data_IF_481043356067
#
_entry.id   IF_481043356067
#
_cell.length_a   1.000
_cell.length_b   1.000
_cell.length_c   1.000
_cell.angle_alpha   90.00
_cell.angle_beta   90.00
_cell.angle_gamma   90.00
#
_symmetry.space_group_name_H-M   'P 1'
#
loop_
_entity.id
_entity.type
_entity.pdbx_description
1 polymer ?
#
# COMPACT_ATOMS: atom_id res chain seq x y z
N UNK A 1 60.80 9.68 9.07
CA UNK A 1 59.63 10.81 8.99
C UNK A 1 59.33 11.09 10.41
N UNK A 2 58.45 12.38 10.27
CA UNK A 2 58.35 13.15 11.54
C UNK A 2 56.80 12.34 12.31
N UNK A 3 56.83 11.67 13.31
CA UNK A 3 55.44 11.70 14.02
C UNK A 3 54.36 12.34 13.83
N UNK A 4 54.93 13.55 13.53
CA UNK A 4 53.75 14.57 13.35
C UNK A 4 52.98 14.00 11.84
N UNK A 5 53.51 13.82 10.76
CA UNK A 5 53.02 13.73 9.41
C UNK A 5 52.55 11.78 9.60
N UNK A 6 52.89 11.03 10.19
CA UNK A 6 52.33 9.71 10.01
C UNK A 6 50.84 10.11 10.90
N UNK A 7 50.90 11.05 11.69
CA UNK A 7 49.76 11.55 12.80
C UNK A 7 48.81 11.70 11.73
N UNK A 8 49.09 12.96 11.22
CA UNK A 8 48.14 13.68 9.76
C UNK A 8 47.56 12.40 8.76
N UNK A 9 48.47 11.83 8.42
CA UNK A 9 48.16 11.01 7.66
C UNK A 9 46.96 9.86 7.71
N UNK A 10 46.99 9.22 9.02
CA UNK A 10 45.91 8.53 9.95
C UNK A 10 45.07 9.33 10.39
N UNK A 11 44.92 10.14 10.49
CA UNK A 11 43.90 11.09 10.61
C UNK A 11 43.20 11.09 9.19
N UNK A 12 43.47 11.72 8.54
CA UNK A 12 42.98 11.99 6.63
C UNK A 12 42.54 10.45 6.57
N UNK A 13 43.40 9.57 6.80
CA UNK A 13 42.93 8.18 5.60
C UNK A 13 41.23 8.03 6.84
N UNK A 14 41.63 7.38 7.75
CA UNK A 14 40.25 7.59 8.72
C UNK A 14 39.39 8.16 8.51
N UNK A 15 39.13 9.67 8.21
CA UNK A 15 37.91 10.49 7.34
C UNK A 15 37.67 9.92 6.41
N UNK A 16 38.49 9.46 5.15
CA UNK A 16 38.30 9.62 4.04
C UNK A 16 37.42 8.16 4.19
N UNK A 17 37.83 7.05 4.85
CA UNK A 17 36.73 5.89 5.16
C UNK A 17 36.08 6.22 5.37
N UNK A 18 35.61 6.62 6.52
CA UNK A 18 34.08 6.92 7.73
C UNK A 18 33.23 7.96 6.51
N UNK A 19 33.68 8.47 5.60
CA UNK A 19 33.01 9.08 4.42
C UNK A 19 32.75 8.44 3.29
N UNK A 20 33.49 7.77 2.88
CA UNK A 20 33.51 6.54 2.11
C UNK A 20 32.54 5.44 2.55
N UNK A 21 32.70 4.92 3.65
CA UNK A 21 31.47 4.16 4.10
C UNK A 21 30.37 5.00 4.68
N UNK A 22 30.56 5.70 5.16
CA UNK A 22 28.77 6.72 5.00
C UNK A 22 28.14 6.70 3.28
N UNK A 23 29.25 7.32 2.17
CA UNK A 23 28.59 7.35 1.50
C UNK A 23 28.37 6.12 0.55
N UNK A 24 28.78 4.94 1.01
CA UNK A 24 28.35 3.89 0.22
C UNK A 24 26.63 2.83 1.11
N UNK A 25 26.51 3.19 2.17
CA UNK A 25 25.55 2.99 3.42
C UNK A 25 24.63 4.12 2.86
N UNK A 26 24.75 5.09 2.60
CA UNK A 26 23.71 6.12 2.08
C UNK A 26 23.39 5.59 0.35
N UNK A 27 24.56 5.44 -0.20
CA UNK A 27 23.80 5.22 -1.80
C UNK A 27 22.99 3.62 -1.34
N UNK A 28 23.28 2.59 -0.76
CA UNK A 28 22.52 1.50 -0.73
C UNK A 28 21.10 1.63 -0.23
N UNK A 29 21.16 2.24 1.00
CA UNK A 29 20.04 3.08 1.58
C UNK A 29 18.69 3.60 0.69
N UNK A 30 19.75 4.91 -0.22
CA UNK A 30 18.56 5.43 -1.36
C UNK A 30 18.09 4.40 -2.54
N UNK A 31 19.16 3.96 -2.67
CA UNK A 31 18.70 2.80 -3.90
C UNK A 31 17.55 1.20 -3.49
N UNK A 32 17.72 1.24 -2.15
CA UNK A 32 16.81 0.32 -1.71
C UNK A 32 15.51 0.65 -1.46
N UNK A 33 15.27 2.67 -1.45
CA UNK A 33 13.91 2.81 -1.40
C UNK A 33 13.64 3.42 -2.97
N UNK A 34 14.54 3.95 -4.29
CA UNK A 34 14.28 3.93 -5.10
C UNK A 34 13.50 2.19 -5.79
N UNK A 35 14.05 1.39 -5.36
CA UNK A 35 13.53 0.24 -5.87
C UNK A 35 12.17 0.04 -5.01
N UNK A 36 11.72 0.13 -3.82
CA UNK A 36 10.28 0.29 -3.41
C UNK A 36 9.71 1.22 -3.84
N UNK A 37 9.70 2.18 -4.93
CA UNK A 37 8.56 3.27 -5.28
C UNK A 37 8.64 2.46 -6.49
N UNK A 38 8.92 1.75 -7.11
CA UNK A 38 8.64 1.17 -7.96
C UNK A 38 7.95 -0.36 -8.75
N UNK A 39 8.05 -0.64 -7.60
CA UNK A 39 6.91 -2.07 -7.28
C UNK A 39 5.44 -1.24 -7.50
N UNK A 40 5.19 -2.91 -8.81
CA UNK A 40 3.88 -2.51 -9.29
C UNK A 40 3.00 -3.37 -8.77
N UNK A 41 2.03 -2.71 -8.17
CA UNK A 41 0.31 -3.43 -7.42
C UNK A 41 -0.25 -4.40 -8.16
N UNK A 42 -0.07 -3.84 -9.78
CA UNK A 42 -1.09 -4.38 -10.48
C UNK A 42 -0.42 -5.75 -10.66
N UNK A 43 0.71 -6.12 -10.14
CA UNK A 43 1.06 -7.09 -10.01
C UNK A 43 0.89 -8.14 -9.54
N UNK A 44 0.05 -8.31 -8.27
CA UNK A 44 -0.50 -8.80 -7.26
C UNK A 44 -2.22 -8.98 -7.32
N UNK A 45 -2.87 -7.85 -8.32
CA UNK A 45 -4.42 -8.27 -8.66
C UNK A 45 -4.63 -9.51 -9.55
N UNK A 46 -5.65 -10.01 -8.80
CA UNK A 46 -6.27 -11.29 -10.05
C UNK A 46 -7.25 -10.33 -11.61
N UNK A 47 -6.33 -10.90 -12.26
CA UNK A 47 -7.17 -10.64 -13.54
C UNK A 47 -9.02 -10.78 -13.65
N UNK A 48 -9.04 -11.57 -12.61
CA UNK A 48 -10.69 -11.82 -12.54
C UNK A 48 -11.14 -10.44 -11.96
N UNK A 49 -10.74 -9.58 -11.27
CA UNK A 49 -11.24 -8.49 -10.65
C UNK A 49 -11.92 -7.69 -11.35
N UNK A 50 -13.17 -7.19 -10.51
CA UNK A 50 -14.60 -7.01 -11.82
C UNK A 50 -14.28 -5.03 -11.91
N UNK A 51 -13.98 -4.75 -10.59
CA UNK A 51 -13.41 -3.23 -10.64
C UNK A 51 -11.57 -3.25 -9.98
N UNK A 52 -11.25 -2.05 -10.40
CA UNK A 52 -10.09 -1.76 -9.13
C UNK A 52 -10.09 0.05 -9.29
N UNK A 53 -10.00 0.16 -7.53
CA UNK A 53 -9.53 1.96 -7.46
C UNK A 53 -8.55 1.55 -7.08
N UNK A 54 -7.80 2.97 -7.22
CA UNK A 54 -6.48 3.62 -6.91
C UNK A 54 -6.60 4.69 -6.75
N UNK A 55 -5.30 5.07 -5.75
CA UNK A 55 -4.80 6.31 -5.80
C UNK A 55 -3.60 6.50 -5.45
N UNK A 56 -2.78 7.49 -6.21
CA UNK A 56 -1.40 7.67 -6.08
C UNK A 56 -1.03 8.11 -4.73
N UNK A 57 -1.80 9.20 -4.16
CA UNK A 57 -1.47 9.38 -2.82
C UNK A 57 -2.27 9.36 -1.47
N UNK A 58 -2.33 8.05 -1.04
CA UNK A 58 -3.37 8.02 0.25
C UNK A 58 -3.88 8.98 1.32
N UNK A 59 -2.24 9.64 1.67
CA UNK A 59 -2.71 10.68 2.56
C UNK A 59 -3.95 11.81 1.69
N UNK A 60 -3.27 12.14 0.71
CA UNK A 60 -4.03 13.52 0.07
C UNK A 60 -5.20 12.98 -0.27
N UNK A 61 -5.56 11.89 -0.90
CA UNK A 61 -6.94 11.13 -0.75
C UNK A 61 -7.92 11.47 0.29
N UNK A 62 -7.64 10.75 1.44
CA UNK A 62 -8.19 10.85 3.07
C UNK A 62 -8.35 12.11 3.29
N UNK A 63 -7.34 13.36 2.90
CA UNK A 63 -7.79 14.70 3.65
C UNK A 63 -9.12 15.44 2.51
N UNK A 64 -8.53 15.10 1.41
CA UNK A 64 -9.14 15.86 0.59
C UNK A 64 -10.85 15.46 0.74
N UNK A 65 -10.95 13.95 1.00
CA UNK A 65 -12.06 12.88 1.09
C UNK A 65 -12.96 13.61 2.55
N UNK A 66 -12.37 14.05 3.42
CA UNK A 66 -13.21 14.53 4.65
C UNK A 66 -13.28 16.04 4.28
N UNK A 67 -12.83 16.66 3.93
CA UNK A 67 -13.10 18.27 3.34
C UNK A 67 -14.44 18.32 2.78
N UNK A 68 -15.18 16.95 1.92
CA UNK A 68 -16.17 17.25 1.28
C UNK A 68 -17.03 17.32 2.10
N UNK A 69 -17.89 18.34 1.82
CA UNK A 69 -19.33 18.37 3.00
C UNK A 69 -20.28 16.88 2.52
N UNK A 70 -20.02 16.18 1.94
CA UNK A 70 -20.72 15.03 1.98
C UNK A 70 -20.44 14.03 2.91
N UNK A 71 -18.86 14.26 2.95
CA UNK A 71 -18.20 13.39 3.74
C UNK A 71 -18.31 13.43 5.39
N UNK A 72 -18.68 15.14 5.62
CA UNK A 72 -18.95 15.08 6.89
C UNK A 72 -20.29 14.10 7.65
N UNK A 73 -21.30 13.85 6.67
CA UNK A 73 -22.31 12.99 7.11
C UNK A 73 -22.31 11.65 7.32
N UNK A 74 -20.97 11.20 7.26
CA UNK A 74 -20.98 9.93 7.08
C UNK A 74 -21.25 8.77 6.05
N UNK A 75 -21.87 9.01 5.51
CA UNK A 75 -23.59 8.51 4.37
C UNK A 75 -23.26 8.23 2.87
N UNK A 76 -22.05 9.12 2.67
CA UNK A 76 -22.16 9.37 1.19
C UNK A 76 -20.77 8.76 0.58
N UNK A 77 -19.81 8.38 1.15
CA UNK A 77 -18.65 8.24 0.38
C UNK A 77 -18.06 6.97 1.59
N UNK A 78 -18.87 6.09 1.32
CA UNK A 78 -18.62 4.93 1.40
C UNK A 78 -17.52 3.93 0.40
N UNK A 79 -16.32 4.14 0.17
CA UNK A 79 -15.88 3.81 -0.90
C UNK A 79 -15.25 1.53 -0.17
N UNK A 80 -15.14 0.98 0.60
CA UNK A 80 -15.08 -0.15 1.35
C UNK A 80 -15.10 -0.08 2.84
N UNK A 81 -15.10 -1.54 3.45
CA UNK A 81 -15.29 -2.04 4.76
C UNK A 81 -13.31 -1.76 5.24
N UNK A 82 -12.57 -2.13 4.04
CA UNK A 82 -11.30 -2.36 4.14
C UNK A 82 -10.37 -1.04 4.15
N UNK A 83 -11.58 0.34 3.51
CA UNK A 83 -10.85 1.42 3.09
C UNK A 83 -11.28 2.49 4.87
N UNK A 84 -12.41 1.81 5.00
CA UNK A 84 -12.59 2.36 6.60
C UNK A 84 -12.01 2.12 7.60
N UNK A 85 -11.47 1.06 7.82
CA UNK A 85 -9.87 0.57 8.51
C UNK A 85 -9.02 1.38 8.18
N UNK A 86 -8.28 1.63 7.41
CA UNK A 86 -7.00 2.23 6.76
C UNK A 86 -7.36 3.38 7.10
N UNK A 87 -8.52 3.91 6.49
CA UNK A 87 -8.84 5.38 6.94
C UNK A 87 -8.30 5.69 8.36
N UNK A 88 -8.86 4.95 9.59
CA UNK A 88 -8.75 5.05 10.85
C UNK A 88 -7.57 5.46 11.49
N UNK A 89 -7.02 4.24 10.75
CA UNK A 89 -5.56 4.32 10.46
C UNK A 89 -5.07 5.36 10.53
N UNK A 90 -4.77 5.61 9.00
CA UNK A 90 -4.52 6.59 9.01
C UNK A 90 -4.34 7.96 9.38
N UNK A 91 -5.51 8.18 10.35
CA UNK A 91 -5.92 9.34 11.33
C UNK A 91 -5.58 9.20 12.39
N UNK A 92 -5.41 8.16 13.12
CA UNK A 92 -4.03 8.10 14.01
C UNK A 92 -2.50 7.62 13.91
N UNK A 93 -2.11 8.06 12.93
CA UNK A 93 -0.78 7.90 12.34
C UNK A 93 -0.57 9.69 12.51
N UNK A 94 -1.29 10.14 11.60
CA UNK A 94 -1.65 11.92 11.39
C UNK A 94 -1.41 12.36 12.90
N UNK A 95 -1.83 12.12 13.52
CA UNK A 95 -1.92 12.55 14.93
C UNK A 95 -0.85 12.08 15.82
N UNK A 96 -0.19 11.09 15.65
CA UNK A 96 1.10 10.82 16.43
C UNK A 96 2.26 11.10 15.81
N UNK A 97 2.08 11.65 14.44
CA UNK A 97 3.51 11.64 13.59
C UNK A 97 3.15 12.66 12.33
N UNK A 98 2.79 13.85 12.02
CA UNK A 98 1.44 13.89 10.55
C UNK A 98 2.92 14.55 9.68
N UNK A 99 4.47 14.45 10.08
CA UNK A 99 5.48 14.37 9.03
C UNK A 99 6.00 13.26 8.57
N UNK A 100 5.30 12.21 8.97
CA UNK A 100 6.08 10.75 8.87
C UNK A 100 5.60 10.10 7.39
N UNK A 101 4.16 9.95 7.63
CA UNK A 101 3.31 9.52 6.52
C UNK A 101 3.00 9.99 5.40
N UNK A 102 3.18 10.95 5.16
CA UNK A 102 2.93 11.41 3.63
C UNK A 102 3.91 10.95 2.62
N UNK A 103 5.20 10.32 2.91
CA UNK A 103 6.45 9.68 2.27
C UNK A 103 6.21 8.13 2.05
N UNK A 104 5.53 7.45 2.82
CA UNK A 104 5.77 6.35 3.21
C UNK A 104 4.76 5.14 2.59
N UNK A 105 3.40 5.59 2.54
CA UNK A 105 2.00 4.86 1.55
C UNK A 105 1.90 5.94 0.74
N UNK A 106 2.48 5.69 -0.11
CA UNK A 106 1.97 6.65 -1.48
C UNK A 106 0.98 5.92 -1.87
N UNK A 107 0.54 4.72 -2.52
CA UNK A 107 -0.04 3.79 -3.79
C UNK A 107 -1.01 3.08 -2.84
N UNK A 108 -2.26 3.36 -2.69
CA UNK A 108 -2.91 2.15 -2.49
C UNK A 108 -4.03 1.71 -3.43
N UNK A 109 -4.59 0.39 -3.73
CA UNK A 109 -5.11 0.43 -4.71
C UNK A 109 -6.55 -0.98 -4.01
N UNK A 110 -7.91 -0.80 -4.41
CA UNK A 110 -8.50 -1.67 -3.81
C UNK A 110 -9.05 -2.68 -5.13
N UNK A 111 -9.13 -4.07 -4.91
CA UNK A 111 -9.63 -4.94 -5.80
C UNK A 111 -10.91 -5.14 -5.51
N UNK A 112 -12.18 -4.91 -6.37
CA UNK A 112 -13.64 -5.81 -6.13
C UNK A 112 -13.51 -7.22 -6.87
N UNK A 113 -14.27 -8.14 -6.13
CA UNK A 113 -14.43 -9.13 -7.06
C UNK A 113 -15.81 -10.10 -6.75
N UNK A 114 -16.32 -10.71 -7.93
CA UNK A 114 -17.71 -11.45 -7.09
C UNK A 114 -17.79 -12.53 -6.89
N UNK A 115 -19.19 -12.67 -5.57
CA UNK A 115 -19.93 -11.53 -6.32
C UNK A 115 -19.76 -10.62 -5.17
N UNK A 116 -20.42 -9.06 -5.97
CA UNK A 116 -20.14 -7.76 -5.30
C UNK A 116 -20.57 -7.37 -3.99
N UNK A 117 -19.57 -7.54 -2.96
CA UNK A 117 -20.03 -7.38 -1.72
C UNK A 117 -18.69 -6.85 -0.70
N UNK A 118 -18.93 -6.05 0.47
CA UNK A 118 -17.37 -5.88 1.47
C UNK A 118 -16.46 -6.69 2.22
N UNK A 119 -16.83 -8.04 1.42
CA UNK A 119 -16.12 -9.11 2.23
C UNK A 119 -15.02 -9.52 0.56
N UNK A 120 -15.64 -9.42 -0.35
CA UNK A 120 -14.97 -9.83 -1.30
C UNK A 120 -14.16 -8.65 -1.96
N UNK A 121 -13.32 -7.93 -1.73
CA UNK A 121 -12.90 -7.02 -1.90
C UNK A 121 -11.20 -7.39 -1.12
N UNK A 122 -9.79 -6.73 -1.37
CA UNK A 122 -8.31 -6.70 -1.17
C UNK A 122 -8.30 -5.58 -1.69
N UNK A 123 -7.60 -5.12 -0.40
CA UNK A 123 -6.82 -4.07 -0.56
C UNK A 123 -5.25 -4.22 -0.38
N UNK A 124 -4.31 -3.07 -0.94
CA UNK A 124 -3.03 -2.92 -1.20
C UNK A 124 -2.50 -1.82 -1.42
N UNK A 125 -1.58 -1.73 -0.66
CA UNK A 125 -0.59 -0.49 -0.25
C UNK A 125 0.91 -0.83 -0.35
N UNK A 126 1.36 -0.20 -1.55
CA UNK A 126 2.92 -0.37 -1.42
C UNK A 126 3.66 0.36 0.10
N UNK A 127 4.43 -0.24 0.49
CA UNK A 127 5.26 0.29 1.49
C UNK A 127 6.81 0.45 1.43
N UNK A 128 6.91 1.72 1.98
CA UNK A 128 8.20 1.92 2.34
C UNK A 128 9.11 1.34 3.27
N UNK A 129 10.61 2.34 3.61
CA UNK A 129 11.52 1.75 4.44
C UNK A 129 10.73 2.43 6.01
N UNK A 130 10.41 1.41 6.81
CA UNK A 130 9.99 1.80 8.26
C UNK A 130 8.44 1.47 8.44
N UNK A 131 7.64 1.00 7.15
CA UNK A 131 5.84 1.33 7.53
C UNK A 131 6.14 0.19 7.93
N UNK A 132 6.48 -1.29 8.05
CA UNK A 132 6.00 -2.35 8.98
C UNK A 132 6.27 -2.60 10.33
N UNK A 133 7.21 -1.41 11.04
CA UNK A 133 6.71 -1.46 12.27
C UNK A 133 5.49 -0.15 12.84
N UNK A 134 4.72 0.44 11.78
CA UNK A 134 4.10 1.24 11.42
C UNK A 134 2.72 -0.01 12.22
N UNK A 135 2.90 -0.75 10.91
CA UNK A 135 1.45 -1.76 10.60
C UNK A 135 1.62 -2.54 11.66
N UNK A 136 2.80 -2.96 12.38
CA UNK A 136 2.89 -4.03 13.65
C UNK A 136 1.98 -3.49 14.87
N UNK A 137 2.58 -2.01 14.93
CA UNK A 137 1.94 -0.79 16.28
C UNK A 137 0.44 -0.93 15.76
N UNK A 138 -0.07 -0.57 14.62
CA UNK A 138 -1.48 -0.62 14.27
C UNK A 138 -2.36 -1.72 14.66
N UNK A 139 -1.41 -2.91 14.15
CA UNK A 139 -2.53 -4.02 14.41
C UNK A 139 -2.54 -4.33 16.20
N UNK A 140 -1.70 -4.10 16.52
CA UNK A 140 -1.37 -3.97 18.32
C UNK A 140 -2.38 -3.09 18.95
N UNK A 141 -3.08 -1.99 18.43
CA UNK A 141 -3.66 -0.80 18.66
C UNK A 141 -4.86 -1.47 18.71
N UNK A 142 -5.52 -1.92 17.39
CA UNK A 142 -6.62 -1.59 16.69
C UNK A 142 -7.35 -3.35 16.58
N UNK A 143 -6.43 -5.24 16.75
CA UNK A 143 -6.98 -5.72 16.77
C UNK A 143 -7.38 -6.21 17.92
N UNK A 144 -7.85 -7.20 18.18
CA UNK A 144 -9.13 -7.27 19.68
C UNK A 144 -7.68 -8.21 20.59
N UNK A 145 -7.26 -7.41 21.56
CA UNK A 145 -7.10 -8.00 23.03
C UNK A 145 -7.75 -9.41 23.02
N UNK A 146 -8.64 -9.81 23.29
CA UNK A 146 -8.79 -10.87 23.68
C UNK A 146 -8.53 -11.90 22.82
N UNK A 147 -8.22 -12.24 21.62
CA UNK A 147 -7.92 -13.18 20.83
C UNK A 147 -6.43 -13.00 19.85
N UNK A 148 -5.70 -14.09 20.03
CA UNK A 148 -4.45 -13.42 19.71
C UNK A 148 -4.54 -13.71 17.88
N UNK A 149 -3.60 -12.97 17.18
CA UNK A 149 -3.62 -13.76 15.56
C UNK A 149 -3.34 -15.03 15.44
N UNK A 150 -3.74 -15.90 14.38
CA UNK A 150 -3.27 -17.21 14.01
C UNK A 150 -2.62 -16.63 12.95
N UNK A 151 -1.35 -17.37 12.78
CA UNK A 151 -0.61 -17.39 11.55
C UNK A 151 -0.65 -18.81 10.56
N UNK A 152 -1.24 -18.75 9.10
CA UNK A 152 -1.07 -19.85 8.36
C UNK A 152 -0.03 -19.82 7.35
N UNK A 153 0.52 -21.04 7.33
CA UNK A 153 1.31 -21.04 5.67
C UNK A 153 0.72 -21.36 4.93
N UNK A 154 0.73 -20.87 3.56
CA UNK A 154 0.53 -20.91 2.49
C UNK A 154 1.40 -20.96 1.30
N UNK A 155 1.98 -22.32 0.71
CA UNK A 155 3.03 -22.21 0.07
C UNK A 155 4.13 -21.51 0.41
N UNK A 156 4.66 -21.49 1.65
CA UNK A 156 5.65 -20.72 1.94
C UNK A 156 5.76 -19.50 2.01
N UNK A 157 4.64 -18.98 2.53
CA UNK A 157 4.26 -17.50 3.10
C UNK A 157 2.95 -17.78 4.00
N UNK A 158 3.68 -16.55 4.54
CA UNK A 158 2.78 -16.42 6.30
C UNK A 158 1.60 -15.63 5.59
N UNK A 159 0.08 -16.13 6.18
CA UNK A 159 -1.13 -15.08 6.46
C UNK A 159 -1.37 -15.35 7.56
N UNK A 160 -1.59 -13.70 8.39
CA UNK A 160 -2.15 -13.80 9.38
C UNK A 160 -3.10 -12.99 9.49
N UNK A 161 -4.24 -13.79 10.49
CA UNK A 161 -5.33 -13.90 10.32
C UNK A 161 -5.44 -13.30 12.14
N UNK A 162 -6.74 -11.76 11.97
CA UNK A 162 -6.37 -10.99 13.12
C UNK A 162 -7.86 -10.70 13.48
N UNK A 163 -8.69 -11.35 14.60
CA UNK A 163 -10.06 -11.23 14.94
C UNK A 163 -10.16 -9.74 15.99
N UNK A 164 -11.15 -9.23 14.17
CA UNK A 164 -11.66 -7.91 14.79
C UNK A 164 -12.74 -7.55 16.14
N UNK A 165 -12.90 -6.37 16.65
CA UNK A 165 -13.88 -6.30 17.45
C UNK A 165 -15.36 -6.43 17.38
N UNK A 166 -15.77 -6.49 15.88
CA UNK A 166 -17.11 -6.31 15.34
C UNK A 166 -17.46 -7.52 15.21
N UNK A 167 -16.79 -8.94 15.36
CA UNK A 167 -16.80 -10.34 14.87
C UNK A 167 -16.49 -10.71 13.91
N UNK A 168 -15.62 -9.63 13.10
CA UNK A 168 -15.28 -10.55 11.59
C UNK A 168 -13.60 -10.84 11.81
N UNK A 169 -13.07 -11.04 10.59
CA UNK A 169 -11.55 -11.66 10.91
C UNK A 169 -10.88 -10.51 9.56
N UNK A 170 -9.58 -10.15 9.92
CA UNK A 170 -8.81 -9.94 8.97
C UNK A 170 -7.40 -10.70 8.58
N UNK A 171 -7.36 -10.95 7.15
CA UNK A 171 -6.48 -11.75 6.41
C UNK A 171 -5.46 -10.93 6.34
N UNK A 172 -4.39 -10.99 6.10
CA UNK A 172 -3.08 -9.81 6.41
C UNK A 172 -2.13 -10.98 5.36
N UNK A 173 -1.15 -10.16 4.29
CA UNK A 173 -0.30 -10.57 3.59
C UNK A 173 0.82 -10.06 3.19
N UNK A 174 2.01 -9.74 4.52
CA UNK A 174 2.22 -8.66 4.87
C UNK A 174 4.12 -9.07 4.51
N UNK A 175 4.91 -8.59 3.63
CA UNK A 175 6.10 -8.45 3.03
C UNK A 175 6.76 -7.24 3.73
N UNK A 176 7.96 -6.88 2.52
CA UNK A 176 9.04 -5.48 3.14
C UNK A 176 8.34 -4.51 1.87
N UNK A 177 7.64 -5.32 0.73
CA UNK A 177 7.44 -4.03 -0.22
C UNK A 177 5.96 -3.71 -0.76
N UNK A 178 5.02 -4.56 -0.13
CA UNK A 178 3.87 -4.46 -0.04
C UNK A 178 3.01 -4.96 1.49
N UNK A 179 1.62 -4.31 1.98
CA UNK A 179 0.64 -5.26 2.64
C UNK A 179 -0.63 -4.83 1.68
N UNK A 180 -0.99 -6.50 1.87
CA UNK A 180 -2.16 -6.83 1.29
C UNK A 180 -3.38 -7.34 2.55
N UNK A 181 -4.20 -6.68 2.56
CA UNK A 181 -5.70 -7.15 3.62
C UNK A 181 -6.63 -7.46 2.33
N UNK A 182 -7.41 -8.62 3.32
CA UNK A 182 -8.98 -9.22 2.91
C UNK A 182 -10.01 -9.44 4.29
N UNK A 183 -10.83 -9.18 4.06
CA UNK A 183 -11.95 -9.91 4.93
C UNK A 183 -12.30 -11.28 4.71
N UNK A 184 -11.61 -11.97 3.32
CA UNK A 184 -11.67 -13.02 2.86
C UNK A 184 -9.99 -14.00 2.70
N UNK A 185 -9.74 -14.97 3.46
CA UNK A 185 -8.60 -15.48 3.35
C UNK A 185 -8.55 -16.10 2.44
N UNK A 186 -9.23 -16.61 1.44
CA UNK A 186 -9.31 -17.06 0.23
C UNK A 186 -8.37 -16.08 -1.31
N UNK A 187 -8.72 -14.99 -1.07
CA UNK A 187 -8.69 -13.84 -1.79
C UNK A 187 -7.22 -13.59 -1.16
N UNK A 188 -6.52 -13.87 -0.16
CA UNK A 188 -5.39 -13.13 0.33
C UNK A 188 -4.36 -14.66 -0.63
N UNK A 189 -5.29 -15.56 -0.52
CA UNK A 189 -3.97 -17.16 -1.26
C UNK A 189 -4.47 -17.09 -2.90
N UNK A 190 -5.16 -16.32 -2.91
CA UNK A 190 -5.20 -16.13 -4.67
C UNK A 190 -4.21 -15.28 -4.88
N UNK A 191 -3.85 -14.40 -4.02
CA UNK A 191 -2.79 -12.77 -4.14
C UNK A 191 -1.22 -13.84 -4.42
N UNK A 192 -1.39 -14.91 -3.49
CA UNK A 192 0.07 -15.37 -3.29
C UNK A 192 0.09 -16.05 -5.11
N UNK A 193 -1.01 -17.19 -4.90
CA UNK A 193 -0.97 -17.13 -6.37
C UNK A 193 -0.25 -17.28 -7.20
N UNK A 194 -1.37 -15.63 -7.42
CA UNK A 194 -0.46 -15.20 -8.86
C UNK A 194 0.98 -14.02 -8.40
N UNK A 195 1.43 -13.75 -7.33
CA UNK A 195 2.55 -13.37 -7.06
C UNK A 195 3.60 -14.45 -7.52
N UNK A 196 3.34 -15.78 -7.27
CA UNK A 196 4.37 -16.88 -7.96
C UNK A 196 4.34 -17.39 -9.47
N UNK A 197 2.54 -17.17 -10.08
CA UNK A 197 2.82 -17.17 -11.57
C UNK A 197 2.75 -16.29 -12.57
N UNK A 198 2.77 -15.05 -12.09
CA UNK A 198 2.55 -14.28 -12.56
C UNK A 198 1.51 -14.08 -13.76
N UNK A 199 0.22 -14.11 -13.35
CA UNK A 199 -1.15 -14.15 -13.75
C UNK A 199 -1.73 -12.80 -13.39
N UNK A 200 -1.58 -11.81 -13.31
CA UNK A 200 -2.02 -10.73 -13.16
C UNK A 200 -2.58 -9.86 -13.62
N UNK A 201 -3.40 -8.50 -13.51
CA UNK A 201 -4.09 -8.06 -13.97
C UNK A 201 -2.82 -7.29 -14.56
N UNK A 202 -1.65 -7.09 -14.38
CA UNK A 202 -0.97 -5.84 -14.94
C UNK A 202 0.06 -7.04 -16.72
N UNK A 203 -0.77 -8.54 -16.69
CA UNK A 203 -0.62 -9.22 -17.39
C UNK A 203 -1.88 -9.10 -18.87
N UNK A 204 -2.99 -8.32 -18.35
CA UNK A 204 -4.01 -8.33 -19.27
C UNK A 204 -3.73 -7.01 -20.29
N UNK A 205 -3.93 -7.14 -21.70
CA UNK A 205 -3.46 -6.42 -22.41
C UNK A 205 -4.74 -5.40 -22.48
N UNK A 206 -5.81 -5.89 -22.38
CA UNK A 206 -7.15 -4.85 -22.57
C UNK A 206 -6.83 -3.78 -21.50
N UNK A 207 -6.26 -4.43 -20.25
CA UNK A 207 -6.06 -3.44 -18.83
C UNK A 207 -4.95 -2.59 -19.05
N UNK A 208 -3.73 -2.68 -19.92
CA UNK A 208 -2.46 -2.22 -20.10
C UNK A 208 -2.81 -1.06 -21.10
N UNK A 209 -3.69 -1.34 -22.31
CA UNK A 209 -4.55 -0.31 -23.32
C UNK A 209 -5.07 1.01 -22.75
N UNK A 210 -5.63 0.77 -21.41
CA UNK A 210 -6.54 1.57 -20.57
C UNK A 210 -5.32 2.18 -19.50
N UNK A 211 -4.78 1.60 -19.16
CA UNK A 211 -3.73 1.68 -17.85
C UNK A 211 -2.62 2.46 -18.51
N UNK A 212 -2.89 3.74 -19.42
CA UNK A 212 -1.99 4.71 -19.66
C UNK A 212 -1.79 5.45 -18.73
N UNK A 213 0.11 5.65 -18.18
CA UNK A 213 0.03 6.46 -17.21
C UNK A 213 0.03 8.24 -17.79
N UNK A 214 -1.23 8.46 -17.43
CA UNK A 214 -1.10 9.78 -17.97
C UNK A 214 -1.13 10.89 -16.20
N UNK A 215 -0.79 11.90 -16.63
CA UNK A 215 0.03 12.74 -15.57
C UNK A 215 -1.59 13.59 -15.31
N UNK A 216 -2.72 12.93 -14.42
CA UNK A 216 -3.92 12.81 -14.11
C UNK A 216 -3.19 13.76 -12.68
N UNK A 217 -4.55 14.54 -12.98
CA UNK A 217 -4.72 15.66 -11.83
C UNK A 217 -5.73 14.98 -10.96
N UNK A 218 -6.40 13.69 -11.18
CA UNK A 218 -6.86 13.08 -10.76
C UNK A 218 -6.90 12.27 -8.87
N UNK A 219 -7.43 12.44 -7.99
CA UNK A 219 -7.03 12.18 -6.43
C UNK A 219 -7.50 10.49 -6.11
N UNK A 220 -8.46 9.89 -7.10
CA UNK A 220 -8.13 8.59 -7.45
C UNK A 220 -8.65 8.29 -8.94
N UNK A 221 -8.08 7.08 -9.14
CA UNK A 221 -9.25 6.74 -10.46
C UNK A 221 -9.69 5.11 -10.41
N UNK A 222 -10.63 4.81 -10.89
CA UNK A 222 -11.78 3.53 -11.41
C UNK A 222 -10.97 2.98 -12.51
N UNK A 223 -10.97 1.69 -12.52
CA UNK A 223 -10.45 0.74 -13.45
C UNK A 223 -11.91 0.15 -13.28
N UNK A 224 -12.69 -0.59 -14.24
CA UNK A 224 -14.22 -1.30 -14.26
C UNK A 224 -13.72 -1.72 -15.00
N UNK A 225 -14.88 -2.74 -15.37
CA UNK A 225 -15.48 -4.34 -16.76
C UNK A 225 -17.19 -3.69 -16.74
N UNK A 226 -17.44 -2.33 -17.28
CA UNK A 226 -18.83 -2.45 -17.60
C UNK A 226 -19.77 -3.66 -18.08
N UNK A 227 -20.48 -4.10 -17.71
CA UNK A 227 -21.55 -4.99 -18.03
C UNK A 227 -21.94 -5.09 -19.67
N UNK A 228 -21.32 -5.41 -20.68
CA UNK A 228 -21.68 -5.51 -22.11
C UNK A 228 -21.19 -4.76 -22.78
N UNK A 229 -19.74 -4.15 -22.26
CA UNK A 229 -18.83 -3.88 -22.98
C UNK A 229 -17.44 -4.88 -22.74
N UNK A 230 -16.63 -4.94 -24.20
CA UNK A 230 -15.56 -5.39 -24.38
C UNK A 230 -14.40 -4.60 -23.59
N UNK A 231 -14.20 -5.32 -23.04
CA UNK A 231 -12.53 -4.65 -22.24
C UNK A 231 -12.71 -4.09 -20.83
N UNK A 232 -11.75 -3.08 -20.70
CA UNK A 232 -11.64 -2.37 -19.42
C UNK A 232 -12.09 -0.60 -19.49
N UNK A 233 -12.91 -0.05 -18.45
CA UNK A 233 -12.82 1.37 -18.90
C UNK A 233 -12.41 2.15 -17.66
N UNK A 234 -12.08 3.05 -17.87
CA UNK A 234 -11.28 4.29 -16.88
C UNK A 234 -11.90 5.60 -16.28
N UNK A 235 -12.17 5.83 -15.06
CA UNK A 235 -12.70 7.14 -14.39
C UNK A 235 -12.13 7.91 -13.50
N UNK A 236 -11.70 8.17 -13.81
CA UNK A 236 -10.80 9.50 -12.84
C UNK A 236 -11.83 10.26 -12.13
N UNK A 237 -11.63 10.47 -11.02
CA UNK A 237 -11.94 11.15 -9.95
C UNK A 237 -11.30 12.52 -9.43
N UNK A 238 -11.96 13.68 -10.09
CA UNK A 238 -11.48 14.88 -9.30
C UNK A 238 -12.30 15.61 -8.61
N UNK A 239 -11.52 16.55 -7.54
CA UNK A 239 -12.34 17.37 -6.72
C UNK A 239 -12.55 18.48 -7.79
N UNK A 240 -13.80 18.94 -7.69
CA UNK A 240 -13.67 20.16 -8.85
C UNK A 240 -13.13 21.49 -7.65
N UNK A 241 -12.51 22.07 -8.20
CA UNK A 241 -11.66 23.29 -7.29
C UNK A 241 -12.99 24.35 -7.41
N UNK A 242 -13.80 24.27 -6.20
CA UNK A 242 -14.62 25.57 -5.83
C UNK A 242 -14.12 26.62 -5.98
N UNK A 243 -14.45 27.40 -6.96
CA UNK A 243 -15.00 28.31 -7.67
C UNK A 243 -14.85 29.50 -6.12
#
# INVERSE_FOLDING_TARGET
MKLRTIVKIAITSSVVLLCSGFALYSFFRLSAAEDQKDFDLYTLVPSSASAVFVTEDVAEFVMEVDELTCSRDHQYLYVSKLFSYLKQYLYSLLEDAPHGLSRQMNQMLISFHEPDNDRNQVLYCRLGNGDRELIDRFVQKYVSSGYPPKTFDYKGEDIIIYPMADGDFLACYLTEDFLVLSCQKKLIEEVIDIRKTGKSLSGDPDFEEVRTPKKSTAIATVYTRLAGMMGWTEFDMKLKDDF
#
